data_IF_231047568749
#
_entry.id   IF_231047568749
#
_cell.length_a   1.000
_cell.length_b   1.000
_cell.length_c   1.000
_cell.angle_alpha   90.00
_cell.angle_beta   90.00
_cell.angle_gamma   90.00
#
_symmetry.space_group_name_H-M   'P 1'
#
loop_
_entity.id
_entity.type
_entity.pdbx_description
1 polymer ?
#
# COMPACT_ATOMS: atom_id res chain seq x y z
N UNK A 1 17.55 -15.54 20.07
CA UNK A 1 16.01 -16.72 20.27
C UNK A 1 15.31 -15.74 19.37
N UNK A 2 14.59 -16.68 18.67
CA UNK A 2 14.10 -16.27 17.31
C UNK A 2 12.53 -16.14 17.68
N UNK A 3 11.97 -15.15 18.36
CA UNK A 3 10.57 -14.51 18.30
C UNK A 3 9.81 -14.46 17.33
N UNK A 4 9.59 -15.42 16.47
CA UNK A 4 8.77 -15.89 15.46
C UNK A 4 7.22 -16.01 16.39
N UNK A 5 5.96 -14.95 16.23
CA UNK A 5 4.97 -15.73 16.79
C UNK A 5 4.69 -16.95 16.89
N UNK A 6 4.94 -18.02 17.20
CA UNK A 6 4.64 -19.84 16.83
C UNK A 6 3.00 -19.88 17.88
N UNK A 7 2.42 -18.98 18.52
CA UNK A 7 1.21 -19.32 18.94
C UNK A 7 0.24 -18.31 18.58
N UNK A 8 -1.23 -18.77 18.56
CA UNK A 8 -2.18 -17.11 18.35
C UNK A 8 -1.92 -15.93 19.26
N UNK A 9 -2.51 -14.94 19.01
CA UNK A 9 -2.32 -14.13 19.17
C UNK A 9 -2.90 -14.09 20.77
N UNK A 10 -4.04 -14.55 20.64
CA UNK A 10 -4.81 -14.33 22.19
C UNK A 10 -4.26 -15.47 23.51
N UNK A 11 -3.64 -16.88 23.05
CA UNK A 11 -2.60 -17.43 23.76
C UNK A 11 -1.71 -16.78 24.33
N UNK A 12 -0.80 -16.21 23.19
CA UNK A 12 0.55 -15.06 23.74
C UNK A 12 -0.40 -13.86 24.48
N UNK A 13 -1.30 -13.48 24.83
CA UNK A 13 -1.96 -12.48 25.47
C UNK A 13 -2.13 -13.02 26.72
N UNK A 14 -3.25 -14.49 27.32
CA UNK A 14 -2.95 -14.72 27.96
C UNK A 14 -1.63 -15.19 29.03
N UNK A 15 -0.70 -15.90 28.02
CA UNK A 15 0.63 -15.94 28.71
C UNK A 15 1.17 -14.75 29.61
N UNK A 16 0.75 -13.67 28.84
CA UNK A 16 1.72 -12.29 29.02
C UNK A 16 1.12 -12.00 30.46
N UNK A 17 -0.37 -12.17 30.48
CA UNK A 17 -1.14 -11.56 31.57
C UNK A 17 -0.54 -12.67 32.98
N UNK A 18 -0.33 -13.65 32.67
CA UNK A 18 -0.08 -14.91 33.70
C UNK A 18 1.24 -14.55 34.11
N UNK A 19 2.52 -14.04 33.06
CA UNK A 19 3.99 -13.62 33.30
C UNK A 19 3.57 -12.31 34.31
N UNK A 20 2.62 -11.29 34.13
CA UNK A 20 2.68 -10.21 35.17
C UNK A 20 2.41 -10.42 36.25
N UNK A 21 1.07 -11.29 36.43
CA UNK A 21 0.72 -12.28 37.94
C UNK A 21 2.16 -12.69 38.40
N UNK A 22 2.95 -13.00 37.43
CA UNK A 22 4.06 -13.66 38.48
C UNK A 22 5.49 -12.96 38.65
N UNK A 23 5.61 -11.92 37.95
CA UNK A 23 6.55 -10.96 38.04
C UNK A 23 6.52 -10.37 39.61
N UNK A 24 8.32 -9.67 39.70
CA UNK A 24 8.66 -9.04 40.62
C UNK A 24 7.54 -8.08 41.25
N UNK A 25 6.90 -7.72 41.99
CA UNK A 25 5.75 -6.82 42.61
C UNK A 25 6.57 -5.10 42.63
N UNK A 26 7.91 -5.08 42.36
CA UNK A 26 8.52 -3.93 42.47
C UNK A 26 8.94 -3.82 40.80
N UNK A 27 8.59 -4.65 40.11
CA UNK A 27 8.94 -4.31 38.52
C UNK A 27 7.80 -3.60 38.01
N UNK A 28 8.64 -2.12 37.11
CA UNK A 28 8.04 -1.37 36.32
C UNK A 28 7.53 -2.03 34.59
N UNK A 29 6.25 -2.14 34.56
CA UNK A 29 6.47 -2.39 32.90
C UNK A 29 5.57 -1.24 32.24
N UNK A 30 6.13 -0.20 31.50
CA UNK A 30 6.45 0.15 30.68
C UNK A 30 5.38 -0.35 29.27
N UNK A 31 4.15 -0.08 29.15
CA UNK A 31 3.44 -0.60 27.72
C UNK A 31 3.81 0.97 26.87
N UNK A 32 3.89 0.93 25.20
CA UNK A 32 4.19 1.65 24.35
C UNK A 32 3.86 1.43 23.20
N UNK A 33 2.65 2.64 22.74
CA UNK A 33 2.26 2.32 21.11
C UNK A 33 2.32 3.32 19.86
N UNK A 34 2.10 3.59 19.22
CA UNK A 34 2.65 4.54 18.03
C UNK A 34 1.32 4.30 17.14
N UNK A 35 0.87 5.70 16.94
CA UNK A 35 -1.01 5.59 15.65
C UNK A 35 -0.10 6.30 14.52
N UNK A 36 -0.75 6.41 13.74
CA UNK A 36 -0.25 7.33 12.29
C UNK A 36 -2.35 7.40 12.04
N UNK A 37 -2.51 9.08 12.20
CA UNK A 37 -4.23 9.11 11.63
C UNK A 37 -4.25 9.02 10.26
N UNK A 38 -5.63 9.23 10.23
CA UNK A 38 -5.82 8.89 8.50
C UNK A 38 -5.30 9.88 8.18
N UNK A 39 -5.07 11.24 8.69
CA UNK A 39 -3.98 12.76 7.97
C UNK A 39 -2.92 12.56 7.62
N UNK A 40 -2.16 11.59 8.53
CA UNK A 40 -0.93 11.30 8.69
C UNK A 40 0.06 11.68 9.61
N UNK A 41 -0.76 12.31 10.51
CA UNK A 41 -0.42 12.57 12.36
C UNK A 41 0.31 11.26 12.58
N UNK A 42 1.66 11.22 12.69
CA UNK A 42 2.14 9.99 13.63
C UNK A 42 2.29 10.53 14.68
N UNK A 43 2.03 10.05 16.11
CA UNK A 43 1.90 10.15 17.60
C UNK A 43 2.19 9.07 18.59
N UNK A 44 2.45 8.87 19.36
CA UNK A 44 3.25 8.16 20.23
C UNK A 44 2.07 8.11 21.61
N UNK A 45 2.08 7.00 22.52
CA UNK A 45 1.75 7.24 23.60
C UNK A 45 2.45 6.26 24.81
N UNK A 46 2.53 6.61 26.09
CA UNK A 46 2.97 5.50 27.08
C UNK A 46 2.40 5.10 27.94
N UNK A 47 2.40 3.89 29.09
CA UNK A 47 1.96 3.56 30.11
C UNK A 47 2.64 3.15 30.94
N UNK A 48 2.90 3.45 32.32
CA UNK A 48 4.02 2.85 32.91
C UNK A 48 3.21 1.88 34.21
N UNK A 49 3.06 0.58 34.63
CA UNK A 49 1.87 -0.11 35.58
C UNK A 49 2.98 -0.57 36.77
N UNK A 50 2.57 -0.88 37.35
CA UNK A 50 2.96 -1.88 38.63
C UNK A 50 2.00 -2.69 38.83
N UNK A 51 2.35 -3.47 38.71
CA UNK A 51 0.97 -4.80 38.29
C UNK A 51 -0.17 -4.36 38.01
N UNK A 52 -1.17 -4.30 38.63
CA UNK A 52 -2.59 -4.15 37.77
C UNK A 52 -2.69 -1.97 38.17
N UNK A 53 -1.96 -1.31 38.91
CA UNK A 53 -1.57 -0.09 39.24
C UNK A 53 -0.48 0.72 38.06
N UNK A 54 -1.87 1.26 37.33
CA UNK A 54 -1.10 2.51 36.37
C UNK A 54 -0.54 3.61 37.68
N UNK A 55 0.72 3.99 37.20
CA UNK A 55 1.28 4.93 37.85
C UNK A 55 1.35 6.26 37.42
N UNK A 56 1.58 6.35 35.55
CA UNK A 56 1.79 7.29 35.24
C UNK A 56 1.68 7.28 33.44
N UNK A 57 1.29 7.87 32.83
CA UNK A 57 1.20 8.10 31.76
C UNK A 57 1.44 9.07 30.92
N UNK A 58 1.73 9.16 29.27
CA UNK A 58 2.16 10.24 28.63
C UNK A 58 1.76 9.96 27.45
N UNK A 59 2.01 11.12 26.40
CA UNK A 59 1.93 10.69 25.20
C UNK A 59 2.27 12.16 24.11
N UNK A 60 2.61 12.11 23.20
CA UNK A 60 2.79 13.35 21.96
C UNK A 60 2.58 13.03 20.66
N UNK A 61 2.88 14.30 19.90
CA UNK A 61 2.83 13.83 18.37
C UNK A 61 4.18 14.14 17.76
N UNK A 62 4.47 13.01 16.71
CA UNK A 62 5.91 13.79 15.77
C UNK A 62 5.78 15.01 14.84
N UNK A 63 6.94 15.43 14.60
CA UNK A 63 6.61 15.42 13.34
C UNK A 63 6.33 14.66 12.10
N UNK A 64 6.39 14.62 10.64
CA UNK A 64 6.42 14.28 9.54
C UNK A 64 7.05 13.00 9.91
N UNK A 65 6.22 11.72 10.17
CA UNK A 65 6.86 10.45 10.41
C UNK A 65 6.36 9.23 10.54
N UNK A 66 6.57 8.13 10.13
CA UNK A 66 5.80 6.58 9.68
C UNK A 66 5.46 6.45 11.28
N UNK A 67 4.53 5.22 11.13
CA UNK A 67 4.41 5.13 12.73
C UNK A 67 5.40 4.14 13.13
N UNK A 68 6.00 3.30 12.89
CA UNK A 68 7.72 2.50 12.93
C UNK A 68 8.31 3.98 13.82
N UNK A 69 8.07 5.19 13.48
CA UNK A 69 9.52 5.72 13.73
C UNK A 69 8.19 6.35 15.55
N UNK A 70 6.94 7.04 15.51
CA UNK A 70 6.27 7.00 16.74
C UNK A 70 6.33 5.98 17.59
N UNK A 71 6.62 4.69 17.42
CA UNK A 71 6.61 3.00 18.49
C UNK A 71 7.67 3.64 19.16
N UNK A 72 8.73 3.59 18.59
CA UNK A 72 10.58 3.67 18.69
C UNK A 72 9.86 5.05 19.90
N UNK A 73 9.33 5.71 19.61
CA UNK A 73 10.07 7.44 20.52
C UNK A 73 8.35 6.93 21.60
N UNK A 74 7.48 6.19 21.66
CA UNK A 74 7.09 5.71 22.16
C UNK A 74 7.25 4.96 23.81
N UNK A 75 8.50 4.19 23.65
CA UNK A 75 9.33 3.41 24.07
C UNK A 75 10.18 4.15 24.32
N UNK A 76 10.63 4.94 24.07
CA UNK A 76 11.74 6.05 24.45
C UNK A 76 11.62 7.19 25.55
N UNK A 77 10.27 7.61 25.26
CA UNK A 77 9.85 8.74 26.07
C UNK A 77 9.05 7.56 27.74
N UNK A 78 8.92 6.24 27.62
CA UNK A 78 8.02 5.58 28.93
C UNK A 78 8.86 5.42 29.01
N UNK A 79 10.42 4.90 28.81
CA UNK A 79 11.48 4.63 29.33
C UNK A 79 12.39 5.70 30.48
N UNK A 80 12.21 6.88 29.87
CA UNK A 80 12.75 7.92 30.10
C UNK A 80 11.56 8.33 31.33
N UNK A 81 10.58 8.41 31.24
CA UNK A 81 9.56 8.35 32.52
C UNK A 81 9.66 7.70 33.61
N UNK A 82 9.95 6.50 33.19
CA UNK A 82 9.98 5.14 34.06
C UNK A 82 11.17 6.04 34.84
N UNK A 83 13.01 6.08 33.80
CA UNK A 83 13.84 6.33 34.92
C UNK A 83 13.51 7.60 35.47
N UNK A 84 13.06 8.29 35.45
CA UNK A 84 12.66 9.70 36.59
C UNK A 84 11.76 9.45 37.72
N UNK A 85 11.26 8.35 37.74
CA UNK A 85 10.68 8.12 38.70
C UNK A 85 11.40 7.61 40.05
N UNK A 86 11.04 8.15 41.32
CA UNK A 86 11.49 7.89 42.42
C UNK A 86 11.91 6.47 43.39
N UNK A 87 13.09 5.91 43.15
CA UNK A 87 13.77 4.72 43.19
C UNK A 87 13.64 3.57 41.69
N UNK A 88 13.80 4.07 40.84
CA UNK A 88 14.14 3.34 39.71
C UNK A 88 15.20 2.81 39.24
N UNK A 89 16.22 3.13 40.00
CA UNK A 89 17.58 2.22 40.10
C UNK A 89 17.74 0.74 40.94
N UNK A 90 16.70 0.55 41.25
CA UNK A 90 16.71 -0.63 42.37
C UNK A 90 15.51 -1.05 41.76
N UNK A 91 14.70 -0.86 40.51
CA UNK A 91 13.75 -1.88 39.69
C UNK A 91 14.15 -2.23 38.57
N UNK A 92 13.34 -3.29 37.79
CA UNK A 92 13.45 -4.03 37.06
C UNK A 92 12.48 -3.22 36.16
N UNK A 93 12.88 -2.56 34.76
CA UNK A 93 11.63 -2.02 33.70
C UNK A 93 11.45 -3.14 32.67
N UNK A 94 10.52 -3.15 32.06
CA UNK A 94 9.88 -4.20 31.46
C UNK A 94 9.33 -2.89 30.26
N UNK A 95 9.70 -2.64 28.95
CA UNK A 95 9.44 -2.03 28.08
C UNK A 95 8.62 -3.04 26.94
N UNK A 96 7.40 -2.67 26.70
CA UNK A 96 6.53 -3.45 26.06
C UNK A 96 6.38 -3.19 25.09
N UNK A 97 6.24 -3.41 23.90
CA UNK A 97 5.68 -3.11 22.06
C UNK A 97 4.83 -4.15 21.72
N UNK A 98 3.45 -3.87 20.66
CA UNK A 98 3.14 -4.40 19.82
C UNK A 98 3.78 -4.90 18.29
N UNK A 99 4.32 -3.91 18.12
CA UNK A 99 5.47 -3.70 17.34
C UNK A 99 6.61 -4.75 17.16
N UNK A 100 7.20 -5.81 16.65
CA UNK A 100 7.46 -6.91 16.50
C UNK A 100 9.01 -5.97 15.87
N UNK A 101 8.73 -5.11 14.91
CA UNK A 101 10.15 -4.57 14.24
C UNK A 101 10.34 -3.70 14.71
N UNK A 102 9.94 -2.74 15.83
CA UNK A 102 10.16 -1.58 16.83
C UNK A 102 11.20 -2.70 17.83
N UNK A 103 10.61 -3.11 18.42
CA UNK A 103 11.30 -3.60 19.42
C UNK A 103 12.20 -5.23 19.73
N UNK A 104 12.76 -5.39 18.49
CA UNK A 104 13.65 -5.89 17.54
C UNK A 104 14.79 -4.92 17.62
N UNK A 105 14.45 -3.85 17.22
CA UNK A 105 15.39 -3.05 16.61
C UNK A 105 16.01 -2.13 18.01
N UNK A 106 15.00 -2.03 19.05
CA UNK A 106 15.40 -1.65 20.38
C UNK A 106 16.06 -2.46 21.00
N UNK A 107 16.16 -3.60 20.70
CA UNK A 107 17.23 -4.44 21.63
C UNK A 107 18.53 -4.80 21.15
N UNK A 108 19.07 -3.94 20.12
CA UNK A 108 20.53 -4.17 19.28
C UNK A 108 21.02 -4.06 17.92
N UNK A 109 19.67 -3.84 17.03
CA UNK A 109 19.74 -3.64 15.08
C UNK A 109 19.02 -2.37 15.11
N UNK A 110 19.50 -1.08 15.40
CA UNK A 110 18.75 0.06 15.00
C UNK A 110 18.77 0.00 13.55
N UNK A 111 16.92 0.59 13.46
CA UNK A 111 17.29 1.16 11.91
C UNK A 111 18.18 2.26 11.62
N UNK A 112 17.81 2.91 9.79
CA UNK A 112 18.49 3.84 9.56
C UNK A 112 17.52 4.83 9.62
N UNK A 113 16.13 4.38 9.90
CA UNK A 113 15.28 5.61 10.41
C UNK A 113 14.82 5.76 11.77
N UNK A 114 15.29 6.93 11.99
CA UNK A 114 14.67 7.12 13.44
C UNK A 114 15.50 6.61 14.65
N UNK A 115 17.06 6.75 13.58
CA UNK A 115 18.14 6.00 14.23
C UNK A 115 18.06 6.81 15.78
N UNK A 116 18.68 7.73 15.80
CA UNK A 116 18.58 8.57 17.00
C UNK A 116 17.83 8.20 18.19
N UNK A 117 16.72 7.95 18.04
CA UNK A 117 15.50 7.29 19.06
C UNK A 117 15.98 6.07 19.68
N UNK A 118 16.39 5.01 18.72
CA UNK A 118 17.09 3.90 19.18
C UNK A 118 18.02 3.59 19.91
N UNK A 119 19.10 4.19 19.56
CA UNK A 119 20.28 4.43 19.91
C UNK A 119 20.50 5.43 21.13
N UNK A 120 19.34 6.23 21.34
CA UNK A 120 19.53 7.35 22.63
C UNK A 120 19.07 5.87 23.66
N UNK A 121 17.64 5.04 23.37
CA UNK A 121 16.54 3.81 23.94
C UNK A 121 18.08 3.00 23.89
N UNK A 122 18.58 2.67 23.58
CA UNK A 122 19.82 1.56 23.89
C UNK A 122 20.92 1.97 24.72
N UNK A 123 21.29 3.58 24.77
CA UNK A 123 22.08 4.15 25.71
C UNK A 123 21.57 4.14 26.63
N UNK A 124 20.30 4.52 26.95
CA UNK A 124 19.71 4.31 28.31
C UNK A 124 19.28 3.00 29.18
N UNK A 125 18.75 1.92 28.06
CA UNK A 125 18.57 0.61 29.03
C UNK A 125 20.14 -0.10 29.41
N UNK A 126 20.91 0.62 28.53
CA UNK A 126 22.23 -0.22 29.00
C UNK A 126 23.05 0.56 30.31
N UNK A 127 22.91 1.83 30.28
CA UNK A 127 23.11 2.68 31.63
C UNK A 127 22.02 2.53 32.73
N UNK A 128 20.91 1.88 32.62
CA UNK A 128 20.15 1.37 33.81
C UNK A 128 20.39 0.02 34.30
N UNK A 129 20.71 -0.40 32.68
CA UNK A 129 21.19 -2.24 33.47
C UNK A 129 19.93 -3.26 33.91
N UNK A 130 19.40 -2.85 34.43
CA UNK A 130 17.83 -3.50 34.61
C UNK A 130 16.91 -3.33 33.98
N UNK A 131 16.87 -2.86 32.46
CA UNK A 131 15.80 -2.93 31.74
C UNK A 131 15.54 -3.73 30.58
N UNK A 132 14.83 -4.46 30.16
CA UNK A 132 13.95 -5.55 29.10
C UNK A 132 13.22 -4.77 28.41
N UNK A 133 13.15 -5.30 27.07
CA UNK A 133 12.22 -5.02 25.72
C UNK A 133 11.61 -6.37 25.38
N UNK A 134 10.02 -6.13 25.66
CA UNK A 134 9.44 -7.58 25.42
C UNK A 134 8.64 -6.92 24.21
N UNK A 135 8.22 -7.87 23.32
CA UNK A 135 7.03 -7.98 22.56
C UNK A 135 5.58 -8.34 23.10
N UNK A 136 4.63 -8.07 22.91
CA UNK A 136 3.39 -8.49 23.54
C UNK A 136 2.42 -8.45 22.21
N UNK A 137 1.32 -9.21 22.28
CA UNK A 137 0.65 -9.27 20.94
C UNK A 137 -0.18 -8.04 21.20
N UNK A 138 -0.56 -8.00 19.81
CA UNK A 138 -1.21 -6.61 19.89
C UNK A 138 -2.91 -6.70 19.48
N UNK A 139 -3.69 -5.47 20.06
CA UNK A 139 -5.00 -5.89 19.87
C UNK A 139 -5.92 -6.98 20.49
N UNK A 140 -5.23 -6.61 21.84
CA UNK A 140 -5.70 -8.45 22.66
C UNK A 140 -6.05 -8.05 24.03
N UNK A 141 -6.79 -7.47 24.25
CA UNK A 141 -7.00 -6.71 25.63
C UNK A 141 -5.92 -6.76 26.76
N UNK A 142 -4.97 -6.26 26.11
CA UNK A 142 -4.15 -6.49 27.08
C UNK A 142 -4.12 -4.98 28.27
N UNK A 143 -4.55 -4.65 28.89
CA UNK A 143 -4.82 -3.51 30.04
C UNK A 143 -4.16 -2.08 29.43
N UNK A 144 -2.89 -2.33 29.72
CA UNK A 144 -1.65 -1.09 29.63
C UNK A 144 -1.36 -0.83 28.40
N UNK A 145 -1.43 -2.01 27.30
CA UNK A 145 -1.16 -1.80 25.95
C UNK A 145 -2.53 -0.83 25.17
N UNK A 146 -3.56 -1.13 25.53
CA UNK A 146 -5.06 -0.84 25.46
C UNK A 146 -4.75 1.01 25.64
N UNK A 147 -4.65 0.70 26.84
CA UNK A 147 -4.24 2.78 27.70
C UNK A 147 -2.94 3.25 26.27
N UNK A 148 -1.65 2.82 26.19
CA UNK A 148 -1.26 3.41 25.52
C UNK A 148 -1.45 3.47 23.97
N UNK A 149 -2.08 2.34 23.41
CA UNK A 149 -3.00 3.01 22.06
C UNK A 149 -3.95 4.14 22.23
N UNK A 150 -4.83 3.79 22.80
CA UNK A 150 -5.72 4.83 23.20
C UNK A 150 -4.96 6.26 23.32
N UNK A 151 -4.20 6.34 24.36
CA UNK A 151 -2.94 7.87 24.23
C UNK A 151 -2.12 7.88 23.03
N UNK A 152 -1.67 7.17 22.04
CA UNK A 152 -1.45 7.52 20.95
C UNK A 152 -2.59 7.79 20.03
N UNK A 153 -3.58 6.74 20.03
CA UNK A 153 -4.56 7.85 18.77
C UNK A 153 -5.14 9.01 19.57
N UNK A 154 -5.05 9.57 20.46
CA UNK A 154 -5.65 11.25 20.91
C UNK A 154 -4.61 11.34 20.78
N UNK A 155 -3.33 11.56 21.09
CA UNK A 155 -2.12 12.43 20.60
C UNK A 155 -1.99 12.76 19.26
N UNK A 156 -2.71 12.14 18.14
CA UNK A 156 -2.72 12.57 16.88
C UNK A 156 -3.51 13.83 16.15
N UNK A 157 -4.13 14.10 17.65
CA UNK A 157 -4.97 15.55 17.06
C UNK A 157 -4.27 16.36 18.07
N UNK A 158 -3.37 16.37 18.41
CA UNK A 158 -2.22 17.19 18.88
C UNK A 158 -1.92 18.33 18.26
N UNK A 159 -1.56 19.53 18.24
CA UNK A 159 -0.52 20.17 17.21
C UNK A 159 0.79 19.58 17.14
N UNK A 160 1.32 20.15 15.90
CA UNK A 160 2.63 19.50 15.45
C UNK A 160 3.74 20.47 16.41
N UNK A 161 4.77 19.86 16.67
CA UNK A 161 5.77 20.38 17.81
C UNK A 161 6.41 21.64 17.08
N UNK A 162 6.72 22.38 17.62
CA UNK A 162 7.55 23.67 16.48
C UNK A 162 8.58 23.19 16.49
N UNK A 163 9.01 23.17 15.08
CA UNK A 163 10.23 23.22 14.39
C UNK A 163 10.93 21.92 14.09
N UNK A 164 9.51 20.62 14.15
CA UNK A 164 9.64 19.50 14.04
C UNK A 164 10.18 19.16 12.43
N UNK A 165 11.34 18.31 12.76
CA UNK A 165 11.93 17.43 11.51
C UNK A 165 11.44 15.98 10.53
N UNK A 166 11.01 15.88 9.54
CA UNK A 166 10.65 14.97 8.85
C UNK A 166 11.67 13.50 8.95
N UNK A 167 11.01 12.88 9.21
CA UNK A 167 12.21 11.09 9.61
C UNK A 167 12.38 11.04 7.97
N UNK A 168 13.35 10.02 8.02
CA UNK A 168 14.18 9.41 7.20
C UNK A 168 13.25 8.83 5.59
N UNK A 169 12.21 7.90 6.84
CA UNK A 169 10.95 6.51 6.03
C UNK A 169 9.94 7.74 5.72
N UNK A 170 9.66 9.30 5.90
CA UNK A 170 8.88 9.70 5.67
C UNK A 170 8.85 10.24 4.46
N UNK A 171 10.63 11.01 4.49
CA UNK A 171 10.99 11.68 3.44
C UNK A 171 11.08 10.81 2.23
N UNK A 172 11.37 9.55 2.55
CA UNK A 172 11.13 7.98 1.33
C UNK A 172 9.80 7.86 0.77
N UNK A 173 8.82 8.02 1.77
CA UNK A 173 7.85 7.71 1.02
C UNK A 173 7.16 8.99 0.24
N UNK A 174 7.52 10.13 0.87
CA UNK A 174 7.13 11.18 -0.21
C UNK A 174 7.55 10.89 -1.84
N UNK A 175 9.24 10.81 -1.43
CA UNK A 175 9.93 10.83 -2.67
C UNK A 175 9.15 9.53 -3.59
N UNK A 176 8.78 8.64 -3.06
CA UNK A 176 8.44 7.34 -3.96
C UNK A 176 6.84 7.28 -4.47
N UNK A 177 6.16 8.55 -3.79
CA UNK A 177 4.79 8.65 -3.71
C UNK A 177 4.61 9.73 -4.76
N UNK A 178 5.22 10.78 -4.81
CA UNK A 178 5.08 12.35 -5.43
C UNK A 178 4.98 11.79 -7.19
N UNK A 179 6.16 10.84 -7.49
CA UNK A 179 6.15 10.95 -8.79
C UNK A 179 4.71 10.00 -9.28
N UNK A 180 3.89 8.87 -9.04
CA UNK A 180 3.09 8.11 -8.91
C UNK A 180 2.15 9.11 -9.02
N UNK A 181 1.34 10.30 -8.06
CA UNK A 181 0.56 10.62 -7.68
C UNK A 181 0.54 12.14 -9.31
N UNK A 182 1.66 12.73 -9.57
CA UNK A 182 1.95 13.06 -10.51
C UNK A 182 1.43 12.62 -11.92
N UNK A 183 2.70 11.33 -12.17
CA UNK A 183 1.62 10.44 -13.20
C UNK A 183 0.28 10.30 -13.33
N UNK A 184 -0.39 10.01 -12.22
CA UNK A 184 -1.91 9.77 -12.03
C UNK A 184 -2.59 11.08 -12.44
N UNK A 185 -2.06 12.25 -12.15
CA UNK A 185 -2.76 13.63 -12.41
C UNK A 185 -2.31 13.82 -13.78
N UNK A 186 -1.08 13.80 -14.63
CA UNK A 186 -0.88 13.79 -16.20
C UNK A 186 -1.46 13.16 -16.50
N UNK A 187 -2.34 11.89 -16.46
CA UNK A 187 -3.16 11.11 -17.30
C UNK A 187 -4.13 11.16 -17.22
N UNK A 188 -5.35 11.88 -16.26
CA UNK A 188 -6.29 12.02 -15.70
C UNK A 188 -6.39 13.52 -16.85
N UNK A 189 -5.91 14.37 -17.25
CA UNK A 189 -5.54 15.80 -17.69
C UNK A 189 -5.21 15.33 -19.38
N UNK A 190 -4.40 14.64 -19.60
CA UNK A 190 -3.89 14.70 -20.86
C UNK A 190 -4.16 13.43 -21.92
N UNK A 191 -5.48 12.21 -21.02
CA UNK A 191 -5.97 11.10 -21.67
C UNK A 191 -5.95 11.04 -23.33
N UNK A 192 -5.99 10.82 -24.42
CA UNK A 192 -7.32 10.98 -25.33
C UNK A 192 -8.76 10.43 -24.99
N UNK A 193 -9.63 11.31 -25.75
CA UNK A 193 -10.71 10.52 -25.35
C UNK A 193 -11.30 9.15 -25.91
N UNK A 194 -10.95 8.77 -27.32
CA UNK A 194 -10.58 7.33 -27.32
C UNK A 194 -10.26 6.29 -25.76
N UNK A 195 -9.03 6.56 -25.40
CA UNK A 195 -8.24 5.81 -24.78
C UNK A 195 -9.86 6.14 -23.19
N UNK A 196 -9.88 7.11 -22.86
CA UNK A 196 -11.20 7.69 -21.20
C UNK A 196 -12.12 6.59 -22.01
N UNK A 197 -12.65 6.30 -23.30
CA UNK A 197 -13.67 5.50 -23.34
C UNK A 197 -13.50 4.01 -23.42
N UNK A 198 -12.49 3.41 -23.64
CA UNK A 198 -12.07 1.82 -23.46
C UNK A 198 -11.44 1.88 -22.01
N UNK A 199 -11.38 2.92 -21.20
CA UNK A 199 -11.39 2.62 -19.60
C UNK A 199 -9.87 2.33 -19.70
N UNK A 200 -8.71 3.09 -20.47
CA UNK A 200 -7.28 2.27 -20.47
C UNK A 200 -6.90 3.62 -19.42
N UNK A 201 -6.28 2.94 -18.11
CA UNK A 201 -5.36 3.33 -17.33
C UNK A 201 -3.64 3.41 -17.76
N UNK A 202 -3.11 4.69 -17.47
CA UNK A 202 -1.85 4.57 -17.33
C UNK A 202 -0.89 4.08 -16.23
N UNK A 203 0.18 3.22 -16.86
CA UNK A 203 0.93 2.49 -16.09
C UNK A 203 2.45 2.79 -16.53
N UNK A 204 3.42 2.82 -15.34
CA UNK A 204 4.75 2.98 -15.46
C UNK A 204 5.09 1.30 -15.90
N UNK A 205 4.34 0.52 -15.15
CA UNK A 205 5.08 -1.09 -15.20
C UNK A 205 4.68 -1.28 -16.57
N UNK A 206 5.44 -2.78 -16.99
CA UNK A 206 5.09 -3.10 -18.44
C UNK A 206 3.77 -3.57 -18.43
N UNK A 207 3.01 -3.27 -19.42
CA UNK A 207 1.29 -3.86 -19.79
C UNK A 207 1.42 -5.22 -20.43
N UNK A 208 0.21 -6.24 -19.52
CA UNK A 208 0.29 -7.25 -20.11
C UNK A 208 0.03 -7.46 -21.53
N UNK A 209 -0.46 -6.39 -22.36
CA UNK A 209 -0.42 -6.67 -23.66
C UNK A 209 0.71 -6.81 -24.74
N UNK A 210 2.03 -6.03 -23.80
CA UNK A 210 3.29 -6.29 -24.48
C UNK A 210 3.99 -7.84 -24.53
N UNK A 211 2.69 -8.71 -23.90
CA UNK A 211 3.26 -10.09 -23.96
C UNK A 211 2.80 -11.04 -25.14
N UNK A 212 1.73 -10.34 -26.04
CA UNK A 212 1.16 -10.62 -26.83
C UNK A 212 2.18 -10.81 -28.72
N UNK A 213 1.58 -11.84 -29.07
CA UNK A 213 2.31 -11.88 -30.21
C UNK A 213 2.36 -10.78 -31.18
N UNK A 214 3.29 -10.17 -32.36
CA UNK A 214 3.46 -8.81 -32.49
C UNK A 214 2.33 -8.55 -33.60
N UNK A 215 1.92 -9.45 -34.13
CA UNK A 215 0.80 -9.34 -35.18
C UNK A 215 -0.69 -8.92 -34.32
N UNK A 216 -0.83 -9.42 -33.30
CA UNK A 216 -2.20 -9.62 -32.63
C UNK A 216 -1.59 -7.99 -31.69
N UNK A 217 -0.33 -7.72 -31.13
CA UNK A 217 -0.34 -6.56 -30.54
C UNK A 217 -0.58 -5.55 -31.84
N UNK A 218 -0.08 -5.08 -32.80
CA UNK A 218 -0.58 -4.56 -33.81
C UNK A 218 -2.14 -4.23 -33.52
N UNK A 219 -2.84 -5.29 -33.95
CA UNK A 219 -4.01 -4.95 -34.38
C UNK A 219 -4.65 -4.25 -33.09
N UNK A 220 -4.63 -4.64 -32.05
CA UNK A 220 -4.58 -4.23 -30.36
C UNK A 220 -4.59 -2.66 -30.42
N UNK A 221 -3.16 -2.66 -30.73
CA UNK A 221 -2.77 -0.92 -30.86
C UNK A 221 -3.92 0.04 -31.95
N UNK A 222 -3.53 -0.63 -32.88
CA UNK A 222 -4.23 0.13 -34.21
C UNK A 222 -5.73 0.52 -33.59
N UNK A 223 -6.57 -0.82 -33.44
CA UNK A 223 -7.91 -0.77 -32.57
C UNK A 223 -8.31 0.54 -31.33
N UNK A 224 -6.89 0.84 -30.46
CA UNK A 224 -7.42 1.43 -29.29
C UNK A 224 -6.65 2.94 -29.95
N UNK A 225 -5.91 3.11 -30.71
CA UNK A 225 -5.57 4.24 -31.19
C UNK A 225 -5.89 4.54 -32.48
N UNK A 226 -7.04 4.26 -32.90
CA UNK A 226 -7.66 4.73 -34.38
C UNK A 226 -6.79 4.84 -35.41
N UNK A 227 -5.06 4.08 -35.21
CA UNK A 227 -3.94 4.20 -36.57
C UNK A 227 -4.42 3.23 -36.95
N UNK A 228 -4.95 2.79 -38.11
CA UNK A 228 -4.58 1.42 -38.53
C UNK A 228 -4.97 1.54 -40.07
N UNK A 229 -5.90 0.36 -40.26
CA UNK A 229 -6.30 0.22 -41.58
C UNK A 229 -7.73 -0.12 -41.22
N UNK A 230 -8.71 1.60 -40.89
CA UNK A 230 -9.67 1.96 -40.92
C UNK A 230 -9.95 2.73 -41.87
N UNK A 231 -11.33 2.87 -42.39
CA UNK A 231 -11.74 3.88 -43.54
C UNK A 231 -11.65 5.36 -42.67
N UNK A 232 -11.85 5.71 -41.81
CA UNK A 232 -11.98 7.07 -41.18
C UNK A 232 -10.31 7.24 -40.82
N UNK A 233 -9.58 6.83 -40.70
CA UNK A 233 -7.70 6.82 -40.76
C UNK A 233 -7.41 7.30 -42.19
N UNK A 234 -7.85 6.42 -43.44
CA UNK A 234 -7.23 6.46 -44.55
C UNK A 234 -8.10 7.82 -45.11
N UNK A 235 -9.30 8.08 -44.53
CA UNK A 235 -9.48 9.47 -45.08
C UNK A 235 -9.05 10.85 -44.58
N UNK A 236 -8.70 10.90 -43.23
CA UNK A 236 -7.92 11.56 -42.61
C UNK A 236 -6.69 12.29 -42.97
N UNK A 237 -6.31 11.04 -43.42
CA UNK A 237 -4.43 11.14 -44.18
C UNK A 237 -4.40 11.25 -45.79
N UNK A 238 -5.92 11.15 -46.67
CA UNK A 238 -5.85 11.09 -48.23
C UNK A 238 -5.06 9.86 -48.81
N UNK A 239 -5.06 8.60 -47.92
CA UNK A 239 -4.76 7.62 -49.20
C UNK A 239 -5.35 7.46 -49.64
N UNK A 240 -5.15 7.28 -51.37
CA UNK A 240 -5.83 7.01 -52.54
C UNK A 240 -5.89 5.55 -52.51
N UNK A 241 -5.06 4.93 -52.15
CA UNK A 241 -5.17 3.05 -52.33
C UNK A 241 -5.94 2.49 -51.28
N UNK A 242 -6.54 2.71 -50.54
CA UNK A 242 -6.65 2.26 -49.30
C UNK A 242 -7.72 1.46 -49.76
N UNK A 243 -8.25 0.43 -49.17
CA UNK A 243 -9.62 -0.44 -49.21
C UNK A 243 -10.17 0.00 -47.70
N UNK A 244 -11.02 0.78 -48.18
CA UNK A 244 -11.91 1.22 -46.81
C UNK A 244 -13.18 0.42 -46.67
N UNK A 245 -13.47 -1.18 -47.57
CA UNK A 245 -14.62 -2.09 -47.00
C UNK A 245 -14.05 -2.88 -46.69
N UNK A 246 -14.58 -3.58 -45.61
CA UNK A 246 -14.13 -5.54 -45.55
C UNK A 246 -15.15 -5.89 -47.00
N UNK A 247 -14.58 -7.36 -46.81
CA UNK A 247 -15.28 -8.36 -47.70
C UNK A 247 -16.90 -8.45 -47.86
N UNK A 248 -17.25 -8.35 -46.32
CA UNK A 248 -18.64 -8.17 -45.90
C UNK A 248 -19.29 -6.23 -47.02
N UNK A 249 -18.92 -6.17 -47.31
CA UNK A 249 -19.08 -4.45 -48.20
C UNK A 249 -19.60 -3.18 -46.78
N UNK A 250 -19.10 -3.56 -45.35
CA UNK A 250 -19.47 -2.14 -44.33
C UNK A 250 -18.18 -1.72 -44.07
N UNK A 251 -17.64 -0.45 -44.03
CA UNK A 251 -16.88 0.28 -43.75
C UNK A 251 -15.76 -0.56 -42.72
N UNK A 252 -14.73 -0.25 -43.12
CA UNK A 252 -13.45 -0.95 -41.77
C UNK A 252 -13.59 0.07 -40.59
N UNK A 253 -13.81 -0.15 -39.49
CA UNK A 253 -13.96 0.32 -38.11
C UNK A 253 -13.16 -0.22 -37.39
N UNK A 254 -12.59 -0.30 -36.00
CA UNK A 254 -12.07 -0.87 -34.97
C UNK A 254 -13.27 -1.84 -34.56
N UNK A 255 -14.30 -1.66 -34.33
CA UNK A 255 -15.17 -2.19 -33.67
C UNK A 255 -15.63 -3.23 -34.58
N UNK A 256 -15.36 -3.17 -36.01
CA UNK A 256 -16.73 -3.97 -37.40
C UNK A 256 -16.03 -5.49 -36.85
N UNK A 257 -15.09 -6.14 -36.62
CA UNK A 257 -15.03 -7.59 -36.21
C UNK A 257 -16.06 -8.08 -35.27
N UNK A 258 -16.51 -7.35 -33.83
CA UNK A 258 -17.93 -7.43 -33.04
C UNK A 258 -19.44 -7.68 -34.23
N UNK A 259 -19.20 -6.93 -35.44
CA UNK A 259 -20.71 -6.88 -36.17
C UNK A 259 -20.59 -7.40 -37.95
N UNK A 260 -19.46 -7.78 -37.63
CA UNK A 260 -19.18 -8.31 -39.43
C UNK A 260 -19.76 -9.68 -39.54
N UNK A 261 -20.91 -9.54 -40.43
CA UNK A 261 -21.60 -10.72 -40.79
C UNK A 261 -21.04 -12.02 -41.31
N UNK A 262 -19.80 -11.91 -41.71
CA UNK A 262 -18.47 -12.95 -42.31
C UNK A 262 -18.11 -13.56 -41.10
N UNK A 263 -17.91 -12.74 -39.92
CA UNK A 263 -17.62 -13.66 -38.73
C UNK A 263 -18.51 -14.56 -38.37
N UNK A 264 -17.72 -16.36 -38.44
CA UNK A 264 -18.51 -17.42 -37.75
C UNK A 264 -19.47 -17.06 -36.62
N UNK A 265 -20.53 -17.83 -36.91
CA UNK A 265 -21.74 -17.60 -34.96
C UNK A 265 -20.71 -17.97 -34.02
N UNK A 266 -20.02 -19.21 -33.94
CA UNK A 266 -19.46 -19.54 -33.40
C UNK A 266 -18.04 -18.73 -32.47
N UNK A 267 -17.55 -17.93 -33.16
CA UNK A 267 -16.58 -16.64 -32.81
C UNK A 267 -17.34 -15.61 -32.34
N UNK A 268 -18.32 -15.12 -32.57
CA UNK A 268 -19.25 -14.41 -31.57
C UNK A 268 -19.36 -14.18 -30.70
N UNK A 269 -19.11 -12.58 -30.03
CA UNK A 269 -18.89 -12.38 -28.71
C UNK A 269 -20.09 -11.97 -28.53
N UNK A 270 -21.04 -12.52 -27.43
CA UNK A 270 -21.93 -11.81 -27.12
C UNK A 270 -22.37 -10.29 -26.34
N UNK A 271 -22.90 -9.44 -27.09
CA UNK A 271 -22.99 -8.08 -26.66
C UNK A 271 -24.18 -7.48 -25.68
N UNK A 272 -24.88 -8.06 -24.97
CA UNK A 272 -25.72 -7.39 -23.84
C UNK A 272 -25.04 -7.75 -22.85
N UNK A 273 -25.18 -6.60 -21.75
CA UNK A 273 -26.31 -6.19 -22.02
C UNK A 273 -26.59 -4.53 -23.25
N UNK A 274 -25.23 -4.42 -23.36
CA UNK A 274 -24.62 -3.18 -23.90
C UNK A 274 -23.57 -3.28 -24.85
N UNK A 275 -24.01 -3.27 -26.12
CA UNK A 275 -23.13 -3.35 -27.02
C UNK A 275 -21.90 -2.79 -26.58
N UNK A 276 -21.40 -1.43 -26.72
CA UNK A 276 -20.71 -0.53 -26.66
C UNK A 276 -19.73 -0.52 -25.59
N UNK A 277 -20.34 -0.67 -24.26
CA UNK A 277 -19.71 -1.30 -23.62
C UNK A 277 -18.52 -2.55 -23.32
N UNK A 278 -19.43 -3.80 -24.10
CA UNK A 278 -18.96 -4.59 -24.07
C UNK A 278 -17.46 -4.42 -25.40
N UNK A 279 -18.17 -3.85 -26.16
CA UNK A 279 -16.99 -3.95 -27.52
C UNK A 279 -15.64 -2.66 -26.57
N UNK A 280 -16.06 -1.88 -26.05
CA UNK A 280 -14.71 -1.24 -25.10
C UNK A 280 -14.11 -1.99 -24.22
N UNK A 281 -14.49 -2.80 -23.29
CA UNK A 281 -13.98 -3.71 -22.29
C UNK A 281 -13.35 -4.20 -23.21
N UNK A 282 -14.05 -4.93 -24.60
CA UNK A 282 -12.61 -5.76 -25.14
C UNK A 282 -11.81 -4.90 -26.00
N UNK A 283 -12.41 -4.26 -26.32
CA UNK A 283 -10.81 -3.78 -27.13
C UNK A 283 -10.00 -2.55 -25.89
N UNK A 284 -10.09 -2.29 -25.00
CA UNK A 284 -9.78 -2.13 -23.56
C UNK A 284 -9.25 -2.99 -22.53
N UNK A 285 -9.70 -2.73 -21.32
CA UNK A 285 -8.90 -3.50 -20.61
C UNK A 285 -8.38 -5.47 -20.56
N UNK A 286 -9.90 -5.91 -21.27
CA UNK A 286 -10.47 -7.27 -21.56
C UNK A 286 -9.51 -7.77 -23.14
N UNK A 287 -8.78 -6.93 -22.89
CA UNK A 287 -8.17 -7.27 -24.74
C UNK A 287 -8.02 -8.86 -24.88
N UNK A 288 -8.02 -10.31 -24.50
CA UNK A 288 -8.18 -11.48 -24.61
C UNK A 288 -9.04 -11.36 -24.81
N UNK A 289 -10.42 -11.37 -25.12
CA UNK A 289 -11.49 -10.87 -25.36
C UNK A 289 -11.50 -10.81 -27.09
N UNK A 290 -10.96 -9.81 -27.38
CA UNK A 290 -10.85 -9.33 -28.89
C UNK A 290 -9.80 -10.13 -29.47
N UNK A 291 -8.36 -10.41 -28.50
CA UNK A 291 -7.38 -11.27 -29.84
C UNK A 291 -7.98 -12.57 -29.84
N UNK A 292 -8.93 -13.30 -28.99
CA UNK A 292 -9.38 -14.47 -29.21
C UNK A 292 -10.41 -14.03 -30.24
N UNK A 293 -11.43 -13.16 -30.07
CA UNK A 293 -12.30 -12.92 -31.54
C UNK A 293 -11.54 -12.96 -32.95
N UNK A 294 -10.40 -12.08 -32.87
CA UNK A 294 -9.80 -12.05 -34.25
C UNK A 294 -8.61 -12.74 -34.65
N UNK A 295 -8.35 -13.40 -33.59
CA UNK A 295 -7.60 -14.71 -34.19
C UNK A 295 -8.37 -15.99 -34.58
N UNK A 296 -9.56 -16.62 -33.75
CA UNK A 296 -10.67 -17.41 -33.89
C UNK A 296 -11.36 -17.17 -35.15
N UNK A 297 -11.23 -16.26 -35.59
CA UNK A 297 -12.24 -16.05 -36.96
C UNK A 297 -11.68 -15.68 -37.91
N UNK A 298 -10.01 -15.73 -38.10
CA UNK A 298 -9.18 -15.10 -38.97
C UNK A 298 -8.74 -13.74 -39.35
N UNK A 299 -9.74 -12.89 -38.94
CA UNK A 299 -10.29 -11.67 -38.80
C UNK A 299 -9.51 -11.20 -40.06
N UNK A 300 -8.59 -10.78 -39.60
CA UNK A 300 -7.41 -9.73 -40.55
C UNK A 300 -6.74 -10.73 -41.04
N UNK A 301 -7.25 -11.73 -41.48
CA UNK A 301 -6.27 -12.68 -42.24
C UNK A 301 -6.72 -13.10 -43.63
N UNK A 302 -8.65 -12.94 -43.42
CA UNK A 302 -9.66 -13.82 -44.61
C UNK A 302 -10.64 -12.87 -45.02
N UNK A 303 -11.20 -12.48 -43.55
CA UNK A 303 -12.43 -11.49 -44.03
C UNK A 303 -12.60 -10.12 -43.95
N UNK A 304 -11.50 -9.00 -43.19
CA UNK A 304 -11.27 -7.42 -43.66
C UNK A 304 -9.40 -7.55 -43.84
N UNK A 305 -9.47 -7.52 -45.02
CA UNK A 305 -7.70 -7.57 -45.26
C UNK A 305 -7.29 -6.54 -45.78
N UNK A 306 -6.40 -6.27 -45.32
CA UNK A 306 -5.63 -4.27 -45.44
C UNK A 306 -5.88 -4.39 -47.20
N UNK A 307 -5.71 -5.92 -48.12
CA UNK A 307 -5.64 -5.46 -49.67
C UNK A 307 -6.76 -6.44 -50.30
#
# INVERSE_FOLDING_TARGET
MDFLPQAPKEESAEAFLQWVETADPTTWIVYSDGSLSSKGAASYGFAIHQQDLSICDGSGRLGPAEVFGAEATGALEGLKAALNLPGSAARDIIVCLDNLAAATCLQGTPSDSSQAVFVEFQALAASHGATQVRWIPGQTDIPGNEQADKLAKAASSLPEPEGAQPTLAYLRKVARQKPKDAFETWWTTSVPEQYKRLNLKATIRCPPELSLPRAALHHLLAARSLHGDFAAYHERFNHDDARMTCSCGRRKAPDHVFYCREVPRRCRIRLVPSPTATVNLAIGRNFDKYIKLTKSSAFFGRICTRY
#
